data_IF_507942384099
#
_entry.id   IF_507942384099
#
_cell.length_a   1.000
_cell.length_b   1.000
_cell.length_c   1.000
_cell.angle_alpha   90.00
_cell.angle_beta   90.00
_cell.angle_gamma   90.00
#
_symmetry.space_group_name_H-M   'P 1'
#
loop_
_entity.id
_entity.type
_entity.pdbx_description
1 polymer ?
#
# COMPACT_ATOMS: atom_id res chain seq x y z
N UNK A 1 -24.80 -13.52 11.32
CA UNK A 1 -24.17 -13.25 10.07
C UNK A 1 -23.57 -11.89 10.57
N UNK A 2 -21.71 -12.18 10.69
CA UNK A 2 -21.35 -10.63 10.86
C UNK A 2 -21.42 -10.32 9.40
N UNK A 3 -21.56 -8.83 9.53
CA UNK A 3 -21.97 -7.67 8.73
C UNK A 3 -19.96 -7.61 7.64
N UNK A 4 -20.32 -8.30 6.82
CA UNK A 4 -18.95 -8.16 6.00
C UNK A 4 -18.39 -6.56 5.38
N UNK A 5 -18.58 -5.51 5.96
CA UNK A 5 -18.30 -3.99 5.85
C UNK A 5 -17.18 -3.46 6.37
N UNK A 6 -17.00 -4.08 7.87
CA UNK A 6 -16.16 -3.91 8.52
C UNK A 6 -14.57 -4.88 7.94
N UNK A 7 -13.71 -4.02 8.07
CA UNK A 7 -12.05 -4.20 7.50
C UNK A 7 -12.09 -5.15 8.53
N UNK A 8 -11.63 -6.40 8.64
CA UNK A 8 -11.22 -7.75 9.17
C UNK A 8 -9.65 -7.61 9.22
N UNK A 9 -8.90 -7.78 10.29
CA UNK A 9 -7.35 -7.92 9.54
C UNK A 9 -7.19 -9.21 9.11
N UNK A 10 -6.02 -8.86 8.40
CA UNK A 10 -5.38 -9.88 7.51
C UNK A 10 -5.18 -11.63 8.63
N UNK A 11 -4.87 -11.25 9.68
CA UNK A 11 -4.76 -12.81 10.49
C UNK A 11 -5.74 -12.95 10.63
N UNK A 12 -7.10 -12.46 11.07
CA UNK A 12 -8.65 -13.07 11.33
C UNK A 12 -8.89 -13.38 9.96
N UNK A 13 -8.70 -13.00 8.53
CA UNK A 13 -9.03 -13.56 7.40
C UNK A 13 -8.32 -14.51 6.64
N UNK A 14 -7.06 -15.22 7.37
CA UNK A 14 -6.42 -16.35 7.16
C UNK A 14 -6.99 -17.45 8.11
N UNK A 15 -7.08 -16.63 9.50
CA UNK A 15 -7.96 -17.93 9.99
C UNK A 15 -9.26 -18.17 9.67
N UNK A 16 -10.27 -17.22 9.44
CA UNK A 16 -11.48 -17.89 8.70
C UNK A 16 -11.28 -18.89 7.49
N UNK A 17 -10.45 -18.54 6.53
CA UNK A 17 -10.10 -19.26 5.21
C UNK A 17 -9.52 -20.69 5.89
N UNK A 18 -8.54 -20.70 6.86
CA UNK A 18 -8.10 -22.02 7.38
C UNK A 18 -9.64 -22.96 8.26
N UNK A 19 -10.14 -21.96 8.96
CA UNK A 19 -11.33 -23.15 9.43
C UNK A 19 -12.34 -23.56 8.39
N UNK A 20 -12.96 -23.02 7.17
CA UNK A 20 -13.60 -22.80 5.89
C UNK A 20 -13.04 -23.77 5.10
N UNK A 21 -11.66 -24.24 4.97
CA UNK A 21 -10.96 -25.28 4.03
C UNK A 21 -10.44 -26.52 5.24
N UNK A 22 -11.14 -26.33 6.38
CA UNK A 22 -11.11 -27.84 7.62
C UNK A 22 -9.48 -27.83 8.04
N UNK A 23 -9.11 -27.04 7.74
CA UNK A 23 -7.37 -26.75 8.25
C UNK A 23 -7.02 -26.66 9.67
N UNK A 24 -8.18 -25.77 10.19
CA UNK A 24 -8.39 -25.42 11.76
C UNK A 24 -9.47 -26.25 12.64
N UNK A 25 -9.79 -26.95 13.10
CA UNK A 25 -10.53 -28.23 13.53
C UNK A 25 -11.42 -27.07 14.91
N UNK A 26 -10.79 -26.31 15.98
CA UNK A 26 -10.97 -25.70 16.97
C UNK A 26 -11.05 -24.31 16.88
N UNK A 27 -11.97 -23.87 17.90
CA UNK A 27 -12.20 -22.24 17.87
C UNK A 27 -11.08 -21.18 17.32
N UNK A 28 -11.74 -20.41 16.97
CA UNK A 28 -11.04 -19.45 16.28
C UNK A 28 -9.69 -18.55 17.34
N UNK A 29 -8.54 -18.97 16.87
CA UNK A 29 -7.61 -18.78 18.12
C UNK A 29 -7.31 -16.70 17.75
N UNK A 30 -8.09 -16.40 17.51
CA UNK A 30 -7.68 -14.41 17.29
C UNK A 30 -9.32 -14.05 18.19
N UNK A 31 -10.37 -15.07 18.49
CA UNK A 31 -11.04 -14.72 19.50
C UNK A 31 -10.64 -14.21 21.22
N UNK A 32 -9.20 -15.11 20.96
CA UNK A 32 -8.90 -15.42 22.24
C UNK A 32 -7.76 -14.26 22.74
N UNK A 33 -7.27 -13.58 21.91
CA UNK A 33 -6.33 -12.73 21.81
C UNK A 33 -6.50 -11.30 21.72
N UNK A 34 -6.18 -10.37 22.63
CA UNK A 34 -6.59 -9.08 22.91
C UNK A 34 -5.83 -8.20 21.97
N UNK A 35 -6.59 -7.41 21.03
CA UNK A 35 -6.21 -6.74 20.02
C UNK A 35 -5.03 -5.42 20.36
N UNK A 36 -4.09 -5.43 19.40
CA UNK A 36 -2.90 -4.68 19.86
C UNK A 36 -3.43 -3.58 19.25
N UNK A 37 -3.42 -2.50 20.48
CA UNK A 37 -3.40 -1.19 20.27
C UNK A 37 -2.56 -0.81 19.38
N UNK A 38 -2.53 -0.35 18.24
CA UNK A 38 -1.59 0.08 17.24
C UNK A 38 -1.73 1.64 17.23
N UNK A 39 -0.85 2.28 17.94
CA UNK A 39 -1.14 3.83 18.31
C UNK A 39 -0.77 4.45 16.57
N UNK A 40 -2.18 5.61 16.62
CA UNK A 40 -1.99 6.17 15.12
C UNK A 40 -1.26 7.08 14.83
N UNK A 41 0.06 6.81 14.30
CA UNK A 41 0.84 7.95 13.72
C UNK A 41 -0.18 9.01 12.88
N UNK A 42 -0.04 10.47 13.47
CA UNK A 42 -0.31 11.22 12.65
C UNK A 42 1.10 11.44 12.32
N UNK A 43 0.80 11.54 10.68
CA UNK A 43 1.99 12.18 9.79
C UNK A 43 1.46 13.60 9.31
N UNK A 44 2.14 14.36 9.32
CA UNK A 44 2.57 15.81 8.68
C UNK A 44 2.47 15.36 7.69
N UNK A 45 1.68 15.82 6.71
CA UNK A 45 0.97 15.40 5.11
C UNK A 45 1.13 17.23 4.69
N UNK A 46 2.45 16.91 3.74
CA UNK A 46 2.55 17.57 2.48
C UNK A 46 1.27 18.22 1.87
N UNK A 47 1.39 19.80 1.97
CA UNK A 47 0.02 20.36 1.38
C UNK A 47 0.31 20.17 -0.39
N UNK A 48 -0.49 20.53 -1.17
CA UNK A 48 -0.69 20.56 -2.52
C UNK A 48 -0.12 21.80 -2.65
N UNK A 49 0.14 22.78 -2.26
CA UNK A 49 0.51 24.59 -2.23
C UNK A 49 2.42 24.05 -1.78
N UNK A 50 2.75 23.35 -1.24
CA UNK A 50 4.09 22.74 -1.09
C UNK A 50 4.71 22.06 -1.82
N UNK A 51 3.83 21.28 -2.83
CA UNK A 51 4.50 20.47 -4.09
C UNK A 51 5.76 21.15 -4.63
N UNK A 52 5.32 22.58 -4.98
CA UNK A 52 5.97 23.17 -6.13
C UNK A 52 7.53 23.38 -5.32
N UNK A 53 7.64 23.64 -4.09
CA UNK A 53 8.02 24.13 -3.80
C UNK A 53 9.84 22.97 -3.00
N UNK A 54 8.84 22.02 -2.84
CA UNK A 54 9.63 20.46 -2.86
C UNK A 54 10.67 20.09 -3.94
N UNK A 55 10.09 20.57 -5.21
CA UNK A 55 10.46 19.73 -6.26
C UNK A 55 11.53 20.86 -6.87
N UNK A 56 11.45 21.98 -6.52
CA UNK A 56 12.11 23.49 -7.00
C UNK A 56 13.59 22.99 -6.27
N UNK A 57 13.52 22.28 -4.64
CA UNK A 57 14.60 22.20 -3.62
C UNK A 57 14.94 20.55 -3.94
N UNK A 58 14.55 19.65 -4.84
CA UNK A 58 14.82 18.68 -5.11
C UNK A 58 16.29 18.28 -5.74
N UNK A 59 17.01 17.33 -5.82
CA UNK A 59 17.98 17.40 -6.59
C UNK A 59 17.92 16.94 -8.02
N UNK A 60 17.91 16.93 -8.91
CA UNK A 60 17.62 16.48 -10.84
C UNK A 60 17.99 15.33 -10.90
N UNK A 61 18.64 14.58 -10.63
CA UNK A 61 18.49 12.73 -10.04
C UNK A 61 16.97 12.51 -9.45
N UNK A 62 16.66 13.53 -8.69
CA UNK A 62 15.48 13.14 -7.76
C UNK A 62 14.20 13.62 -8.11
N UNK A 63 14.15 14.51 -8.73
CA UNK A 63 13.11 15.59 -8.80
C UNK A 63 12.04 15.07 -9.75
N UNK A 64 12.46 14.73 -10.89
CA UNK A 64 11.35 13.76 -11.72
C UNK A 64 10.66 12.30 -10.91
N UNK A 65 11.38 11.54 -10.68
CA UNK A 65 10.51 10.47 -9.41
C UNK A 65 9.80 10.73 -7.93
N UNK A 66 10.29 12.37 -7.41
CA UNK A 66 9.40 13.05 -6.60
C UNK A 66 8.26 13.31 -7.16
N UNK A 67 8.14 13.80 -8.40
CA UNK A 67 7.03 14.46 -8.96
C UNK A 67 6.29 13.55 -9.87
N UNK A 68 6.78 12.32 -10.04
CA UNK A 68 6.17 11.00 -10.39
C UNK A 68 5.60 10.28 -8.79
N UNK A 69 5.88 10.37 -8.12
CA UNK A 69 5.52 10.20 -6.63
C UNK A 69 4.01 11.28 -6.35
N UNK A 70 3.91 12.14 -6.59
CA UNK A 70 3.46 13.11 -6.10
C UNK A 70 2.25 13.33 -6.66
N UNK A 71 2.57 13.38 -7.69
CA UNK A 71 1.07 14.15 -8.98
C UNK A 71 0.66 12.50 -9.54
N UNK A 72 1.11 11.18 -9.51
CA UNK A 72 0.65 9.98 -9.64
C UNK A 72 0.33 9.24 -8.45
N UNK A 73 0.59 9.38 -7.55
CA UNK A 73 0.21 8.99 -6.04
C UNK A 73 1.02 7.38 -5.94
N UNK A 74 1.96 7.20 -6.90
CA UNK A 74 2.69 5.89 -6.53
C UNK A 74 3.30 5.66 -5.41
N UNK A 75 3.24 4.33 -4.86
CA UNK A 75 3.87 3.78 -4.14
C UNK A 75 5.78 3.86 -4.33
N UNK A 76 6.79 3.84 -3.03
CA UNK A 76 7.75 3.34 -3.72
C UNK A 76 8.02 2.46 -4.76
N UNK A 77 7.35 0.96 -4.19
CA UNK A 77 7.80 0.27 -4.55
C UNK A 77 6.68 0.30 -6.26
N UNK A 78 6.14 0.78 -6.49
CA UNK A 78 5.51 1.08 -7.69
C UNK A 78 6.41 1.93 -8.79
N UNK A 79 6.90 2.89 -8.02
CA UNK A 79 7.62 4.01 -8.96
C UNK A 79 9.25 3.03 -9.58
N UNK A 80 9.57 2.28 -8.59
CA UNK A 80 10.92 1.78 -8.67
C UNK A 80 10.55 0.59 -9.70
N UNK A 81 9.35 0.17 -9.97
CA UNK A 81 8.35 -0.96 -10.45
C UNK A 81 8.35 -0.70 -12.13
N UNK A 82 8.03 0.20 -12.34
CA UNK A 82 7.42 1.16 -13.19
C UNK A 82 8.48 1.49 -14.67
N UNK A 83 7.90 0.71 -15.95
CA UNK A 83 9.16 0.48 -16.89
C UNK A 83 8.28 1.64 -18.03
N UNK A 84 8.68 2.19 -19.07
CA UNK A 84 8.54 2.88 -19.98
C UNK A 84 7.30 2.38 -20.87
N UNK A 85 7.44 0.90 -20.95
CA UNK A 85 6.37 0.53 -21.48
C UNK A 85 4.76 0.72 -20.96
N UNK A 86 4.80 0.51 -19.75
CA UNK A 86 3.81 1.11 -19.03
C UNK A 86 3.08 2.47 -19.17
N UNK A 87 3.56 2.99 -19.61
CA UNK A 87 3.73 4.57 -19.77
C UNK A 87 3.13 4.77 -21.65
N UNK A 88 1.50 5.75 -21.65
CA UNK A 88 0.92 5.45 -23.13
C UNK A 88 1.11 7.18 -22.98
N UNK A 89 2.10 7.65 -23.59
CA UNK A 89 2.21 8.94 -23.28
C UNK A 89 0.86 9.63 -24.35
N UNK A 90 0.22 8.91 -25.54
CA UNK A 90 -0.57 9.14 -26.12
C UNK A 90 -1.79 9.29 -25.70
N UNK A 91 -2.53 8.11 -24.98
CA UNK A 91 -3.40 8.73 -24.31
C UNK A 91 -3.54 9.09 -22.42
N UNK A 92 -2.32 9.41 -22.20
CA UNK A 92 -2.20 10.32 -20.99
C UNK A 92 -2.00 9.01 -19.81
N UNK A 93 -1.99 7.61 -19.96
CA UNK A 93 -2.16 6.65 -19.33
C UNK A 93 -0.99 6.30 -19.13
N UNK A 94 -1.14 5.92 -17.54
CA UNK A 94 0.02 4.44 -16.74
C UNK A 94 -0.97 3.49 -16.36
N UNK A 95 0.12 2.05 -16.46
CA UNK A 95 -0.80 1.19 -15.92
C UNK A 95 0.10 0.61 -15.56
N UNK A 96 0.07 0.19 -14.20
CA UNK A 96 0.76 -0.54 -12.74
C UNK A 96 0.88 -1.59 -13.13
N UNK A 97 1.95 -2.48 -13.24
CA UNK A 97 1.83 -3.70 -13.34
C UNK A 97 2.40 -4.94 -12.11
N UNK A 98 3.54 -3.91 -12.02
CA UNK A 98 4.42 -4.28 -10.73
C UNK A 98 5.25 -3.68 -9.86
N UNK A 99 5.28 -4.08 -8.56
CA UNK A 99 6.15 -3.19 -7.24
C UNK A 99 7.20 -4.36 -7.09
N UNK A 100 8.44 -3.22 -6.82
CA UNK A 100 9.51 -3.25 -6.63
C UNK A 100 9.49 -3.35 -4.53
N UNK A 101 10.14 -4.38 -4.30
CA UNK A 101 10.51 -5.16 -3.13
C UNK A 101 8.92 -6.05 -2.91
N UNK A 102 9.11 -6.71 -3.18
CA UNK A 102 7.99 -7.94 -3.15
C UNK A 102 9.31 -8.77 -1.68
N UNK A 103 9.62 -8.34 -0.98
CA UNK A 103 9.73 -9.60 0.79
C UNK A 103 9.14 -9.77 1.34
N UNK A 104 8.31 -10.75 1.02
CA UNK A 104 7.72 -11.19 2.67
C UNK A 104 8.93 -11.98 3.38
N UNK A 105 9.25 -11.28 4.15
CA UNK A 105 9.87 -12.05 5.54
C UNK A 105 8.92 -11.93 6.39
N UNK A 106 8.99 -13.72 6.29
CA UNK A 106 8.01 -14.35 6.96
C UNK A 106 7.75 -14.82 8.82
#
# INVERSE_FOLDING_TARGET
MPNLRTPVSEPLRQVILAIDAKKWTGKNPIADVEPRRVPKRVFETLRATEVPSVLADATDQCRDLFAAALYLGLRKGELFGLHKADVRMQEHTLVMRRSHQRQGTW
#
